data_IF_018806901986
#
_entry.id   IF_018806901986
#
_cell.length_a   1.000
_cell.length_b   1.000
_cell.length_c   1.000
_cell.angle_alpha   90.00
_cell.angle_beta   90.00
_cell.angle_gamma   90.00
#
_symmetry.space_group_name_H-M   'P 1'
#
loop_
_entity.id
_entity.type
_entity.pdbx_description
1 polymer ?
#
# COMPACT_ATOMS: atom_id res chain seq x y z
N UNK A 1 11.35 1.71 2.16
CA UNK A 1 10.05 1.40 1.45
C UNK A 1 9.55 -0.01 1.22
N UNK A 2 8.02 -0.06 1.30
CA UNK A 2 7.83 -1.56 1.08
C UNK A 2 8.53 -2.68 0.10
N UNK A 3 8.58 -1.51 -1.17
CA UNK A 3 8.53 -2.12 -2.65
C UNK A 3 10.12 -2.45 -2.75
N UNK A 4 11.00 -1.86 -1.68
CA UNK A 4 12.31 -1.93 -1.32
C UNK A 4 12.57 -2.87 -0.22
N UNK A 5 11.55 -3.08 0.69
CA UNK A 5 11.75 -4.16 0.90
C UNK A 5 11.20 -5.38 0.42
N UNK A 6 10.57 -5.51 -0.44
CA UNK A 6 10.10 -6.78 -1.50
C UNK A 6 11.58 -6.68 -2.51
N UNK A 7 12.35 -6.33 -2.57
CA UNK A 7 13.12 -6.13 -3.66
C UNK A 7 13.96 -6.91 -2.68
N UNK A 8 14.80 -5.98 -1.82
CA UNK A 8 15.25 -6.88 -0.82
C UNK A 8 15.34 -8.28 -0.34
N UNK A 9 14.23 -8.88 -0.06
CA UNK A 9 13.94 -10.00 0.36
C UNK A 9 14.35 -11.28 -0.87
N UNK A 10 13.48 -10.44 -1.90
CA UNK A 10 13.32 -11.05 -3.49
C UNK A 10 15.24 -11.17 -3.97
N UNK A 11 15.72 -10.82 -3.59
CA UNK A 11 17.34 -10.51 -4.30
C UNK A 11 18.16 -12.04 -4.13
N UNK A 12 19.06 -12.06 -4.80
CA UNK A 12 19.83 -13.26 -4.64
C UNK A 12 20.18 -14.05 -5.86
N UNK A 13 21.31 -14.75 -5.60
CA UNK A 13 21.77 -15.04 -6.86
C UNK A 13 21.02 -16.04 -7.74
N UNK A 14 19.93 -16.53 -7.63
CA UNK A 14 18.78 -17.33 -8.04
C UNK A 14 18.64 -16.81 -8.94
N UNK A 15 17.97 -15.66 -8.92
CA UNK A 15 16.71 -14.48 -9.08
C UNK A 15 17.35 -13.63 -10.06
N UNK A 16 16.82 -13.29 -11.58
CA UNK A 16 16.97 -11.83 -12.40
C UNK A 16 16.54 -10.90 -12.19
N UNK A 17 16.84 -10.04 -11.28
CA UNK A 17 15.79 -8.72 -10.91
C UNK A 17 16.12 -7.39 -11.81
N UNK A 18 15.29 -7.20 -12.70
CA UNK A 18 15.51 -5.80 -13.36
C UNK A 18 14.61 -4.68 -12.82
N UNK A 19 14.84 -3.66 -12.56
CA UNK A 19 14.17 -2.33 -12.43
C UNK A 19 13.92 -1.23 -13.49
N UNK A 20 12.74 -0.56 -13.80
CA UNK A 20 13.00 0.56 -14.10
C UNK A 20 12.26 1.77 -12.83
N UNK A 21 13.08 2.44 -12.71
CA UNK A 21 13.08 3.35 -11.55
C UNK A 21 13.16 5.09 -12.03
N UNK A 22 12.36 6.11 -11.52
CA UNK A 22 12.39 7.48 -11.71
C UNK A 22 11.91 8.24 -11.36
N UNK A 23 13.65 8.30 -9.80
CA UNK A 23 14.68 8.15 -10.01
C UNK A 23 15.14 6.51 -9.18
N UNK A 24 15.91 6.56 -9.81
CA UNK A 24 16.84 5.16 -8.15
C UNK A 24 16.99 5.77 -6.92
N UNK A 25 15.84 5.28 -6.11
CA UNK A 25 16.29 5.93 -4.65
C UNK A 25 17.34 4.99 -3.89
N UNK A 26 17.55 3.82 -4.10
CA UNK A 26 18.65 2.94 -3.57
C UNK A 26 19.04 1.99 -4.21
N UNK A 27 20.12 1.42 -4.61
CA UNK A 27 20.73 0.15 -5.17
C UNK A 27 21.08 -0.78 -3.96
N UNK A 28 20.68 -1.86 -4.86
CA UNK A 28 20.46 -3.15 -3.90
C UNK A 28 21.38 -4.39 -4.28
N UNK A 29 22.02 -5.02 -3.60
CA UNK A 29 22.71 -5.75 -4.15
C UNK A 29 22.09 -7.13 -5.06
N UNK A 30 23.36 -7.61 -5.91
CA UNK A 30 22.27 -8.75 -6.92
C UNK A 30 20.68 -8.36 -7.23
N UNK A 31 20.55 -6.58 -7.57
CA UNK A 31 19.30 -6.39 -8.16
C UNK A 31 19.57 -5.07 -9.70
N UNK A 32 19.50 -5.21 -10.88
CA UNK A 32 19.70 -4.61 -12.39
C UNK A 32 18.83 -3.09 -12.07
N UNK A 33 19.28 -2.37 -11.33
CA UNK A 33 18.60 -1.30 -11.23
C UNK A 33 19.03 0.09 -12.43
N UNK A 34 17.95 0.21 -13.45
CA UNK A 34 17.95 1.14 -14.54
C UNK A 34 16.86 2.02 -14.25
N UNK A 35 17.43 3.55 -14.62
CA UNK A 35 16.59 4.58 -14.00
C UNK A 35 16.50 4.90 -15.46
N UNK A 36 14.93 5.61 -15.44
CA UNK A 36 13.98 5.91 -17.05
C UNK A 36 14.59 7.39 -16.81
N UNK A 37 14.51 7.38 -18.53
CA UNK A 37 15.27 8.43 -19.34
C UNK A 37 14.49 8.88 -19.90
N UNK A 38 14.03 10.66 -20.55
CA UNK A 38 13.55 11.24 -21.73
C UNK A 38 13.85 10.19 -22.70
N UNK A 39 15.03 9.80 -23.13
CA UNK A 39 15.04 8.74 -24.73
C UNK A 39 14.18 7.31 -24.16
N UNK A 40 14.31 6.80 -22.76
CA UNK A 40 13.86 5.24 -22.61
C UNK A 40 12.89 5.31 -21.64
N UNK A 41 11.41 5.66 -21.87
CA UNK A 41 10.29 5.51 -20.81
C UNK A 41 10.49 4.06 -20.41
N UNK A 42 9.08 4.02 -19.26
CA UNK A 42 8.91 2.40 -18.80
C UNK A 42 8.43 1.07 -19.87
N UNK A 43 7.93 1.79 -20.63
CA UNK A 43 7.24 0.84 -22.02
C UNK A 43 8.44 0.54 -22.75
N UNK A 44 9.01 1.77 -22.88
CA UNK A 44 10.77 1.27 -23.59
C UNK A 44 11.37 0.48 -23.01
N UNK A 45 11.64 0.35 -21.78
CA UNK A 45 12.64 -0.30 -20.51
C UNK A 45 12.04 -1.79 -20.68
N UNK A 46 10.65 -2.05 -20.66
CA UNK A 46 10.32 -3.38 -20.62
C UNK A 46 10.38 -4.11 -21.18
N UNK A 47 9.92 -3.47 -22.64
CA UNK A 47 10.22 -4.52 -24.23
C UNK A 47 11.90 -4.80 -24.09
N UNK A 48 13.00 -4.58 -23.43
CA UNK A 48 14.08 -4.55 -23.42
C UNK A 48 14.08 -5.82 -22.46
N UNK A 49 13.55 -5.80 -20.87
CA UNK A 49 13.65 -6.78 -20.26
C UNK A 49 13.17 -7.99 -20.88
N UNK A 50 12.13 -8.42 -21.62
CA UNK A 50 11.73 -9.24 -21.94
C UNK A 50 12.69 -10.15 -22.80
N UNK A 51 13.95 -9.21 -23.30
CA UNK A 51 14.87 -9.97 -23.93
C UNK A 51 16.30 -10.65 -22.70
N UNK A 52 16.11 -10.08 -21.81
CA UNK A 52 17.16 -10.21 -20.88
C UNK A 52 17.28 -11.05 -19.84
N UNK A 53 16.04 -12.25 -19.97
CA UNK A 53 15.87 -13.98 -19.25
C UNK A 53 15.62 -13.35 -18.24
N UNK A 54 14.82 -12.03 -17.34
CA UNK A 54 14.32 -11.40 -16.36
C UNK A 54 13.41 -12.41 -15.25
N UNK A 55 14.15 -12.75 -14.30
CA UNK A 55 12.17 -13.21 -13.51
C UNK A 55 11.71 -12.79 -12.77
N UNK A 56 11.86 -11.36 -12.10
CA UNK A 56 11.50 -10.81 -11.70
C UNK A 56 12.06 -9.22 -12.29
N UNK A 57 10.44 -8.39 -12.59
CA UNK A 57 10.62 -6.86 -13.12
C UNK A 57 9.50 -5.89 -12.24
N UNK A 58 10.63 -5.06 -11.30
CA UNK A 58 10.01 -3.98 -11.09
C UNK A 58 9.64 -2.63 -12.22
N UNK A 59 8.41 -1.72 -12.18
CA UNK A 59 8.24 -0.79 -13.01
C UNK A 59 8.00 0.21 -12.01
N UNK A 60 8.94 1.28 -11.82
CA UNK A 60 8.52 2.40 -10.68
C UNK A 60 7.06 2.44 -10.09
N UNK A 61 6.28 2.77 -11.67
CA UNK A 61 4.60 2.97 -11.72
C UNK A 61 4.09 3.11 -12.88
N UNK A 62 2.89 2.52 -12.92
CA UNK A 62 2.13 2.71 -14.14
C UNK A 62 1.40 4.37 -14.01
N UNK A 63 1.85 5.04 -14.94
CA UNK A 63 0.93 6.31 -15.29
C UNK A 63 0.21 6.20 -16.54
N UNK A 64 -0.05 5.83 -17.41
CA UNK A 64 -0.47 5.55 -18.98
C UNK A 64 -0.86 4.39 -19.27
N UNK A 65 -1.35 4.41 -20.68
CA UNK A 65 -2.14 2.82 -21.05
C UNK A 65 -0.62 2.25 -21.60
N UNK A 66 0.42 2.82 -21.73
CA UNK A 66 1.58 2.16 -22.76
C UNK A 66 2.63 0.99 -21.85
N UNK A 67 2.55 2.09 -20.56
CA UNK A 67 3.28 1.16 -19.54
C UNK A 67 2.07 0.51 -18.76
N UNK A 68 0.90 0.22 -18.25
CA UNK A 68 0.17 -0.95 -18.06
C UNK A 68 -0.07 -2.03 -19.49
N UNK A 69 -0.30 -1.66 -19.92
CA UNK A 69 -0.35 -2.93 -21.45
C UNK A 69 0.85 -3.32 -21.38
N UNK A 70 1.84 -2.68 -21.16
CA UNK A 70 3.36 -3.68 -20.92
C UNK A 70 3.37 -4.48 -20.13
N UNK A 71 3.25 -3.76 -18.44
CA UNK A 71 3.34 -4.64 -17.47
C UNK A 71 2.20 -5.84 -17.79
N UNK A 72 0.91 -5.96 -17.98
CA UNK A 72 0.52 -7.01 -18.17
C UNK A 72 1.03 -8.02 -19.21
N UNK A 73 1.18 -7.42 -20.48
CA UNK A 73 2.24 -8.16 -20.86
C UNK A 73 3.73 -9.11 -20.30
N UNK A 74 4.65 -8.43 -19.44
CA UNK A 74 5.71 -9.21 -19.02
C UNK A 74 4.82 -10.52 -18.12
N UNK A 75 3.52 -10.08 -17.40
CA UNK A 75 3.20 -10.48 -16.59
C UNK A 75 2.52 -11.93 -16.93
N UNK A 76 1.78 -11.69 -18.29
CA UNK A 76 1.05 -12.91 -19.34
C UNK A 76 2.39 -13.92 -19.53
N UNK A 77 3.33 -13.17 -19.83
CA UNK A 77 4.70 -14.35 -20.55
C UNK A 77 5.69 -15.03 -19.21
N UNK A 78 5.22 -14.29 -17.82
CA UNK A 78 5.06 -15.69 -17.15
C UNK A 78 6.48 -14.84 -15.96
N UNK A 79 6.77 -13.44 -16.08
CA UNK A 79 7.50 -12.61 -15.37
C UNK A 79 6.73 -12.18 -13.94
N UNK A 80 7.08 -12.08 -12.89
CA UNK A 80 7.06 -11.90 -12.10
C UNK A 80 6.67 -10.36 -12.50
N UNK A 81 5.78 -9.57 -12.12
CA UNK A 81 5.94 -7.59 -12.02
C UNK A 81 5.47 -7.31 -10.54
N UNK A 82 6.68 -6.25 -10.29
CA UNK A 82 6.16 -5.53 -8.71
C UNK A 82 5.52 -3.87 -9.86
N UNK A 83 4.87 -2.95 -9.46
CA UNK A 83 4.67 -1.89 -9.73
C UNK A 83 3.85 -0.96 -8.77
N UNK A 84 3.58 0.13 -9.04
CA UNK A 84 2.89 1.03 -8.14
C UNK A 84 1.82 1.63 -8.81
N UNK A 85 0.83 1.84 -8.59
CA UNK A 85 -0.67 2.70 -8.77
C UNK A 85 -1.10 3.28 -7.63
N UNK A 86 -1.21 4.93 -8.22
CA UNK A 86 -2.31 6.15 -7.56
C UNK A 86 -3.24 5.54 -7.04
N UNK A 87 -3.75 4.42 -6.35
CA UNK A 87 -5.29 4.22 -6.07
C UNK A 87 -5.78 4.52 -4.57
N UNK A 88 -6.82 4.56 -3.95
CA UNK A 88 -7.09 4.89 -3.02
C UNK A 88 -7.10 3.68 -1.49
N UNK A 89 -6.93 2.91 -2.20
CA UNK A 89 -7.01 1.48 -1.59
C UNK A 89 -7.12 0.00 -2.86
N UNK A 90 -7.07 -0.60 -2.19
CA UNK A 90 -6.09 -1.74 -2.69
C UNK A 90 -6.81 -2.40 -4.09
N UNK A 91 -8.37 -2.72 -4.07
CA UNK A 91 -9.13 -3.25 -5.24
C UNK A 91 -9.02 -1.98 -6.00
N UNK A 92 -8.87 -0.50 -5.57
CA UNK A 92 -8.97 0.68 -6.72
C UNK A 92 -7.97 0.24 -7.50
N UNK A 93 -6.98 -0.55 -7.52
CA UNK A 93 -6.62 -1.32 -8.85
C UNK A 93 -6.76 -1.60 -10.19
N UNK A 94 -7.93 -2.28 -10.02
CA UNK A 94 -9.04 -2.59 -10.83
C UNK A 94 -9.58 -1.62 -11.73
N UNK A 95 -9.94 -0.53 -11.27
CA UNK A 95 -10.94 0.29 -11.97
C UNK A 95 -9.56 1.39 -12.63
N UNK A 96 -8.85 1.52 -11.85
CA UNK A 96 -7.74 1.99 -12.25
C UNK A 96 -7.14 1.68 -13.89
N UNK A 97 -6.71 0.52 -13.93
CA UNK A 97 -6.33 -0.26 -14.76
C UNK A 97 -7.32 -0.66 -16.24
N UNK A 98 -8.50 -0.39 -15.94
CA UNK A 98 -9.53 -0.35 -16.76
C UNK A 98 -9.60 1.10 -17.44
N UNK A 99 -9.16 1.61 -16.56
CA UNK A 99 -9.26 3.52 -17.07
C UNK A 99 -7.91 3.50 -17.91
N UNK A 100 -7.03 2.66 -18.08
CA UNK A 100 -5.78 2.63 -18.60
C UNK A 100 -6.34 1.53 -19.90
N UNK A 101 -7.44 1.40 -20.12
CA UNK A 101 -7.88 0.56 -21.15
C UNK A 101 -7.69 -0.82 -21.32
N UNK A 102 -7.39 -1.66 -20.11
CA UNK A 102 -6.35 -2.85 -20.26
C UNK A 102 -8.24 -3.83 -20.01
N UNK A 103 -8.75 -4.62 -20.35
CA UNK A 103 -9.51 -5.65 -20.38
C UNK A 103 -9.29 -6.37 -19.34
N UNK A 104 -10.72 -6.35 -19.04
CA UNK A 104 -11.02 -7.28 -17.32
C UNK A 104 -10.24 -8.28 -17.23
N UNK A 105 -10.30 -9.12 -18.20
CA UNK A 105 -9.82 -10.80 -18.32
C UNK A 105 -8.39 -10.45 -18.11
N UNK A 106 -7.58 -9.86 -18.92
CA UNK A 106 -6.13 -9.67 -18.41
C UNK A 106 -6.10 -9.32 -17.12
N UNK A 107 -6.40 -8.31 -16.55
CA UNK A 107 -6.51 -8.02 -14.79
C UNK A 107 -6.66 -8.98 -14.48
N UNK A 108 -7.95 -9.78 -14.27
CA UNK A 108 -7.86 -10.84 -13.68
C UNK A 108 -7.10 -12.31 -14.37
N UNK A 109 -6.26 -12.21 -15.00
CA UNK A 109 -5.23 -13.31 -15.78
C UNK A 109 -3.77 -13.20 -14.76
N UNK A 110 -3.75 -11.77 -14.62
CA UNK A 110 -2.43 -11.24 -14.22
C UNK A 110 -2.05 -10.84 -12.62
N UNK A 111 -3.50 -10.52 -12.62
CA UNK A 111 -3.08 -9.65 -10.92
C UNK A 111 -3.07 -10.78 -9.98
N UNK A 112 -2.11 -10.87 -9.46
CA UNK A 112 -2.08 -11.65 -8.13
C UNK A 112 -2.26 -11.24 -6.70
N UNK A 113 -2.36 -9.64 -6.57
CA UNK A 113 -2.73 -9.05 -5.61
C UNK A 113 -2.19 -7.57 -5.53
N UNK A 114 -2.77 -6.84 -4.19
CA UNK A 114 -2.41 -5.49 -4.56
C UNK A 114 -2.25 -4.84 -3.01
N UNK A 115 -1.88 -4.14 -2.67
CA UNK A 115 -1.33 -3.41 -1.11
C UNK A 115 -1.50 -2.15 -1.50
N UNK A 116 -2.41 -2.06 -0.37
CA UNK A 116 -2.61 -0.50 -0.73
C UNK A 116 -1.95 -0.17 1.33
N UNK A 117 -1.19 1.08 1.11
CA UNK A 117 -0.77 1.75 2.27
C UNK A 117 -0.65 2.80 2.54
N UNK A 118 -0.72 3.34 4.26
CA UNK A 118 -0.91 4.76 4.88
C UNK A 118 0.06 4.64 5.48
N UNK A 119 0.70 6.00 5.77
CA UNK A 119 1.02 6.14 6.88
C UNK A 119 0.74 7.03 7.75
N UNK A 120 0.43 6.80 8.90
CA UNK A 120 0.00 7.43 10.26
C UNK A 120 0.70 8.11 11.27
N UNK A 121 0.93 9.02 11.59
CA UNK A 121 2.24 9.58 12.69
C UNK A 121 1.83 8.71 14.02
N UNK A 122 2.80 8.00 14.42
CA UNK A 122 2.40 7.47 15.55
C UNK A 122 2.72 8.22 17.09
N UNK A 123 2.40 7.78 17.93
CA UNK A 123 1.89 7.93 19.50
C UNK A 123 3.35 7.56 20.13
N UNK A 124 4.10 8.33 21.01
CA UNK A 124 4.89 8.47 21.93
C UNK A 124 4.38 7.15 22.77
N UNK A 125 5.05 5.94 22.53
CA UNK A 125 5.07 5.15 23.94
C UNK A 125 5.00 5.33 25.09
N UNK A 126 6.19 6.79 25.26
CA UNK A 126 6.69 7.05 27.38
C UNK A 126 5.66 8.00 27.37
N UNK A 127 5.00 8.87 26.67
CA UNK A 127 4.33 9.62 27.25
C UNK A 127 3.04 10.21 26.55
N UNK A 128 2.20 9.21 25.68
CA UNK A 128 1.29 9.11 25.48
C UNK A 128 -0.25 9.09 26.34
N UNK A 129 -1.05 9.54 26.33
CA UNK A 129 -2.07 9.87 27.31
C UNK A 129 -3.58 9.20 27.14
N UNK A 130 -4.05 8.47 28.28
CA UNK A 130 -5.61 8.04 28.10
C UNK A 130 -5.82 8.73 28.23
N UNK A 131 -7.29 8.80 27.20
CA UNK A 131 -8.09 9.68 26.87
C UNK A 131 -9.62 8.60 26.65
N UNK A 132 -10.80 9.74 27.02
CA UNK A 132 -11.98 9.14 26.90
C UNK A 132 -12.58 9.96 25.25
N UNK A 133 -12.58 9.16 23.76
CA UNK A 133 -12.77 9.79 22.83
C UNK A 133 -14.57 10.26 22.61
N UNK A 134 -14.42 11.10 21.75
CA UNK A 134 -15.99 11.91 21.25
C UNK A 134 -16.89 10.87 21.23
N UNK A 135 -18.17 10.39 21.65
CA UNK A 135 -18.49 9.39 21.64
C UNK A 135 -19.91 9.38 20.40
N UNK A 136 -19.58 10.55 19.11
CA UNK A 136 -20.03 10.57 18.23
C UNK A 136 -19.11 10.21 17.61
N UNK A 137 -17.67 10.11 17.45
CA UNK A 137 -16.62 9.87 16.90
C UNK A 137 -16.20 8.26 16.89
N UNK A 138 -16.92 7.59 18.14
CA UNK A 138 -16.28 6.50 18.55
C UNK A 138 -17.81 5.74 18.08
N UNK A 139 -19.17 6.14 17.86
CA UNK A 139 -19.96 5.30 17.47
C UNK A 139 -19.95 4.89 15.91
N UNK A 140 -19.01 6.21 14.82
CA UNK A 140 -18.96 5.93 13.38
C UNK A 140 -18.11 4.87 13.39
N UNK A 141 -17.03 4.70 14.34
CA UNK A 141 -15.67 4.05 14.47
C UNK A 141 -16.29 2.13 15.17
N UNK A 142 -16.92 2.12 15.46
CA UNK A 142 -18.16 0.75 15.91
C UNK A 142 -18.46 0.23 15.01
N UNK A 143 -18.95 1.29 13.98
CA UNK A 143 -20.01 0.47 12.81
C UNK A 143 -18.58 -0.29 11.94
N UNK A 144 -17.65 0.54 11.93
CA UNK A 144 -16.21 -0.14 11.13
C UNK A 144 -15.81 -1.52 11.62
N UNK A 145 -15.39 -1.09 12.65
CA UNK A 145 -14.69 -2.44 13.56
C UNK A 145 -15.30 -1.73 15.10
N UNK A 146 -15.61 -2.89 16.05
CA UNK A 146 -15.95 -2.55 17.23
C UNK A 146 -14.85 -2.64 18.15
N UNK A 147 -14.79 -1.89 19.50
CA UNK A 147 -13.18 -1.94 20.64
C UNK A 147 -13.69 -2.95 20.50
N UNK A 148 -12.31 -3.66 21.28
CA UNK A 148 -12.68 -4.54 22.41
C UNK A 148 -12.89 -4.30 23.28
N UNK A 149 -13.83 -5.28 24.57
CA UNK A 149 -13.67 -4.61 25.65
C UNK A 149 -12.91 -4.22 26.65
N UNK A 150 -12.89 -3.12 27.39
CA UNK A 150 -12.43 -2.27 28.42
C UNK A 150 -10.76 -1.92 27.57
N UNK A 151 -11.22 -1.59 25.98
CA UNK A 151 -9.89 -1.18 25.23
C UNK A 151 -9.36 0.59 25.73
N UNK A 152 -8.38 1.09 25.70
CA UNK A 152 -8.58 1.95 26.33
C UNK A 152 -7.76 2.85 24.76
N UNK A 153 -8.36 4.21 25.11
CA UNK A 153 -7.76 5.17 23.40
C UNK A 153 -6.32 6.21 24.38
N UNK A 154 -6.02 6.00 23.59
CA UNK A 154 -4.50 7.25 23.56
C UNK A 154 -4.71 8.39 22.73
N UNK A 155 -4.28 9.30 23.12
CA UNK A 155 -3.17 10.37 22.23
C UNK A 155 -2.13 11.01 22.70
N UNK A 156 -1.53 12.38 21.75
CA UNK A 156 -0.23 12.80 22.43
C UNK A 156 -0.33 13.30 23.45
N UNK A 157 1.05 12.98 23.87
CA UNK A 157 1.03 13.40 25.69
C UNK A 157 2.11 14.67 25.53
N UNK A 158 2.69 15.17 26.81
CA UNK A 158 3.44 16.31 26.76
C UNK A 158 4.60 16.44 26.02
N UNK A 159 5.16 15.60 25.20
CA UNK A 159 6.11 15.16 24.89
C UNK A 159 7.00 14.50 26.38
N UNK A 160 8.51 13.98 25.63
CA UNK A 160 9.59 13.82 26.55
C UNK A 160 10.93 13.56 25.84
N UNK A 161 11.43 12.94 26.49
CA UNK A 161 12.95 12.97 25.48
C UNK A 161 13.23 11.83 24.90
N UNK A 162 12.03 10.52 24.80
CA UNK A 162 11.97 9.82 23.72
C UNK A 162 11.05 10.14 22.32
N UNK A 163 10.79 11.34 22.24
CA UNK A 163 9.87 11.95 21.30
C UNK A 163 10.48 13.10 20.55
N UNK A 164 12.00 12.93 20.53
CA UNK A 164 12.79 14.41 20.11
C UNK A 164 13.02 14.79 18.81
N UNK A 165 12.11 15.35 18.45
CA UNK A 165 12.24 16.27 16.78
C UNK A 165 13.29 17.44 16.42
N UNK A 166 14.29 17.66 15.95
CA UNK A 166 14.85 19.14 15.92
C UNK A 166 14.38 19.67 14.83
N UNK A 167 13.60 21.03 14.20
CA UNK A 167 13.28 21.40 13.84
C UNK A 167 13.59 22.83 13.69
N UNK A 168 14.23 23.12 12.33
CA UNK A 168 15.43 25.02 12.65
C UNK A 168 16.36 25.16 13.42
N UNK A 169 16.87 23.98 14.16
CA UNK A 169 17.66 23.55 15.45
C UNK A 169 17.35 23.87 16.44
N UNK A 170 15.97 24.06 16.65
CA UNK A 170 15.07 23.79 17.97
C UNK A 170 14.85 22.13 18.09
N UNK A 171 15.12 21.78 19.72
CA UNK A 171 14.61 20.56 20.01
C UNK A 171 13.40 20.89 20.74
N UNK A 172 11.90 19.73 20.39
CA UNK A 172 10.86 19.54 20.36
C UNK A 172 10.40 18.41 20.96
N UNK A 173 10.08 18.33 21.84
CA UNK A 173 9.56 16.89 22.71
C UNK A 173 7.91 17.07 22.10
N UNK A 174 7.54 16.21 20.61
CA UNK A 174 6.54 16.17 20.22
C UNK A 174 5.32 15.51 21.00
N UNK A 175 5.72 14.73 21.50
CA UNK A 175 4.31 13.19 22.03
C UNK A 175 4.36 12.16 21.39
N UNK A 176 4.27 12.67 19.71
CA UNK A 176 4.07 11.21 18.56
C UNK A 176 5.93 11.04 17.96
N UNK A 177 5.54 10.08 17.72
CA UNK A 177 6.97 9.10 17.14
C UNK A 177 6.63 8.33 15.96
N UNK A 178 7.64 8.70 15.02
CA UNK A 178 7.62 8.20 13.65
C UNK A 178 6.24 8.34 12.91
N UNK A 179 6.30 7.18 11.80
CA UNK A 179 5.25 6.85 11.37
C UNK A 179 4.92 5.09 11.59
N UNK A 180 3.37 4.88 11.98
CA UNK A 180 2.65 3.66 11.87
C UNK A 180 2.02 3.47 10.28
N UNK A 181 2.76 2.74 9.98
CA UNK A 181 2.09 1.82 8.62
C UNK A 181 1.09 1.03 8.48
N UNK A 182 -0.36 1.56 8.12
CA UNK A 182 -1.51 0.97 8.07
C UNK A 182 -1.49 0.34 6.37
N UNK A 183 -1.87 -0.84 6.62
CA UNK A 183 -2.03 -1.90 5.40
C UNK A 183 -3.67 -2.45 5.05
N UNK A 184 -3.62 -2.72 3.67
CA UNK A 184 -4.89 -3.23 3.13
C UNK A 184 -4.27 -3.76 2.34
N UNK A 185 -4.46 -5.73 1.95
CA UNK A 185 -4.07 -6.85 1.32
C UNK A 185 -4.76 -7.17 0.48
N UNK A 186 -5.19 -6.94 -0.53
CA UNK A 186 -6.43 -7.20 -1.37
C UNK A 186 -5.59 -8.76 -2.37
N UNK A 187 -6.02 -10.05 -1.99
CA UNK A 187 -5.26 -10.91 -2.61
C UNK A 187 -6.36 -11.76 -3.53
N UNK A 188 -5.77 -11.69 -5.03
CA UNK A 188 -6.88 -12.55 -5.95
C UNK A 188 -7.13 -14.25 -6.47
N UNK A 189 -7.77 -14.63 -5.92
CA UNK A 189 -7.75 -16.37 -5.82
C UNK A 189 -8.62 -16.48 -7.34
N UNK A 190 -9.11 -17.65 -7.64
CA UNK A 190 -10.21 -17.87 -8.66
C UNK A 190 -11.93 -16.99 -8.41
N UNK A 191 -12.15 -17.24 -6.94
CA UNK A 191 -13.39 -16.39 -7.17
C UNK A 191 -13.25 -14.94 -7.77
N UNK A 192 -12.07 -14.57 -6.44
CA UNK A 192 -12.02 -12.75 -7.01
C UNK A 192 -11.64 -12.67 -8.52
N UNK A 193 -10.70 -13.61 -9.43
CA UNK A 193 -10.49 -13.36 -10.81
C UNK A 193 -11.85 -13.92 -11.42
N UNK A 194 -12.70 -14.76 -11.14
CA UNK A 194 -14.18 -14.65 -11.74
C UNK A 194 -15.11 -13.52 -11.65
N UNK A 195 -15.35 -12.79 -10.56
CA UNK A 195 -16.01 -11.24 -10.15
C UNK A 195 -15.06 -10.39 -10.84
N UNK A 196 -13.66 -10.23 -10.90
CA UNK A 196 -13.09 -9.16 -11.73
C UNK A 196 -13.78 -9.33 -13.40
N UNK A 197 -13.78 -10.88 -13.72
CA UNK A 197 -14.18 -11.10 -15.36
C UNK A 197 -15.65 -10.76 -15.41
N UNK A 198 -16.36 -10.94 -14.57
CA UNK A 198 -17.72 -10.38 -14.69
C UNK A 198 -18.29 -9.28 -14.47
N UNK A 199 -17.15 -8.40 -13.97
CA UNK A 199 -17.54 -7.12 -14.09
C UNK A 199 -17.92 -6.02 -12.82
N UNK A 200 -17.65 -7.36 -11.46
CA UNK A 200 -18.72 -6.69 -10.34
C UNK A 200 -18.85 -5.65 -9.67
N UNK A 201 -19.06 -5.56 -9.41
CA UNK A 201 -18.75 -3.80 -8.63
C UNK A 201 -17.93 -3.87 -7.35
N UNK A 202 -16.88 -2.44 -7.45
CA UNK A 202 -16.12 -2.64 -6.37
C UNK A 202 -16.51 -3.03 -5.45
N UNK A 203 -17.71 -2.94 -4.39
CA UNK A 203 -18.27 -3.18 -3.35
C UNK A 203 -18.60 -4.99 -3.34
N UNK A 204 -19.08 -5.82 -4.44
CA UNK A 204 -19.34 -6.84 -4.20
C UNK A 204 -17.88 -7.46 -3.81
N UNK A 205 -16.47 -6.76 -4.79
CA UNK A 205 -15.13 -7.85 -4.55
C UNK A 205 -14.77 -7.55 -3.33
N UNK A 206 -14.94 -5.95 -2.39
CA UNK A 206 -14.61 -6.16 -1.07
C UNK A 206 -15.16 -6.73 -0.35
N UNK A 207 -16.43 -6.88 -0.27
CA UNK A 207 -17.18 -7.92 0.38
C UNK A 207 -16.68 -9.39 0.30
N UNK A 208 -16.63 -9.84 -0.94
CA UNK A 208 -16.08 -10.91 -1.44
C UNK A 208 -14.48 -11.47 -0.77
N UNK A 209 -14.00 -10.18 -0.77
CA UNK A 209 -12.33 -10.31 -0.02
C UNK A 209 -12.54 -10.04 1.28
N UNK A 210 -13.48 -9.82 1.85
CA UNK A 210 -13.61 -9.83 3.47
C UNK A 210 -13.85 -11.14 3.66
N UNK A 211 -14.98 -11.76 3.25
CA UNK A 211 -15.46 -12.84 3.69
C UNK A 211 -13.59 -14.05 4.02
N UNK A 212 -12.70 -13.40 2.84
CA UNK A 212 -11.35 -14.38 3.02
C UNK A 212 -10.53 -13.54 3.99
N UNK A 213 -10.93 -12.65 4.51
CA UNK A 213 -9.99 -12.09 5.42
C UNK A 213 -8.99 -11.48 5.02
N UNK A 214 -9.07 -10.41 4.16
CA UNK A 214 -8.94 -8.86 4.21
C UNK A 214 -9.12 -7.89 4.70
N UNK A 215 -8.63 -7.51 5.75
CA UNK A 215 -8.65 -6.34 6.64
C UNK A 215 -8.68 -4.84 5.67
N UNK A 216 -9.40 -4.12 5.62
CA UNK A 216 -9.36 -2.65 5.03
C UNK A 216 -8.61 -1.95 5.81
N UNK A 217 -8.25 -0.70 5.39
CA UNK A 217 -7.86 0.05 5.25
C UNK A 217 -7.87 0.94 6.96
N UNK A 218 -9.10 0.87 6.87
CA UNK A 218 -10.59 1.33 8.06
C UNK A 218 -9.80 0.94 9.10
N UNK A 219 -10.45 -1.01 9.08
CA UNK A 219 -10.46 -1.66 10.22
C UNK A 219 -8.69 -1.94 10.63
N UNK A 220 -7.80 -1.85 9.91
CA UNK A 220 -6.32 -1.98 10.01
C UNK A 220 -5.79 -0.59 11.22
N UNK A 221 -6.64 0.62 10.65
CA UNK A 221 -6.12 1.76 11.79
C UNK A 221 -6.96 1.78 12.43
N UNK A 222 -8.00 1.29 12.87
CA UNK A 222 -8.85 1.11 14.29
C UNK A 222 -8.24 0.08 15.07
N UNK A 223 -7.67 -1.30 14.57
CA UNK A 223 -6.91 -2.30 15.65
C UNK A 223 -5.55 -1.30 15.76
N UNK A 224 -5.16 -0.42 14.93
CA UNK A 224 -3.67 0.41 15.47
C UNK A 224 -4.23 1.05 16.70
N UNK A 225 -5.50 2.12 16.68
CA UNK A 225 -5.95 2.55 17.61
C UNK A 225 -5.85 1.94 18.83
N UNK A 226 -6.43 0.65 19.05
CA UNK A 226 -7.10 -0.51 19.99
C UNK A 226 -5.37 -0.70 20.59
N UNK A 227 -4.32 -0.95 19.55
CA UNK A 227 -3.24 -1.01 20.61
C UNK A 227 -2.76 0.00 20.92
N UNK A 228 -3.32 1.08 20.80
CA UNK A 228 -2.86 2.36 21.67
C UNK A 228 -1.60 3.03 20.65
N UNK A 229 -1.36 2.78 19.28
CA UNK A 229 0.11 2.87 18.52
C UNK A 229 -0.26 4.62 17.95
N UNK A 230 -1.66 5.03 17.23
CA UNK A 230 -2.18 5.98 16.72
C UNK A 230 -2.84 6.41 17.64
N UNK A 231 -3.45 7.90 17.25
CA UNK A 231 -4.93 8.62 17.86
C UNK A 231 -6.00 8.45 17.31
N UNK A 232 -6.66 8.21 17.67
CA UNK A 232 -8.44 8.21 16.72
C UNK A 232 -8.57 8.99 16.00
N UNK A 233 -8.21 10.49 16.32
CA UNK A 233 -8.26 11.14 15.50
C UNK A 233 -7.53 11.71 13.99
N UNK A 234 -6.24 10.75 14.52
CA UNK A 234 -5.50 10.93 13.21
C UNK A 234 -5.85 9.88 12.23
N UNK A 235 -6.75 8.98 12.03
CA UNK A 235 -7.18 7.99 11.70
C UNK A 235 -8.19 9.34 10.40
N UNK A 236 -8.79 10.22 10.87
CA UNK A 236 -9.60 10.76 10.11
C UNK A 236 -8.83 11.51 9.54
N UNK A 237 -9.43 11.93 8.32
CA UNK A 237 -8.36 12.42 6.84
C UNK A 237 -7.39 11.64 6.19
N UNK A 238 -6.85 11.21 7.35
CA UNK A 238 -5.39 10.35 6.80
C UNK A 238 -6.18 9.05 6.28
N UNK A 239 -6.84 8.12 6.78
CA UNK A 239 -7.60 6.72 6.51
C UNK A 239 -9.01 6.92 5.70
N UNK A 240 -9.68 6.96 6.82
CA UNK A 240 -11.31 7.33 6.30
C UNK A 240 -11.50 8.11 5.22
N UNK A 241 -12.00 7.64 3.97
CA UNK A 241 -12.35 8.42 2.93
C UNK A 241 -13.95 9.51 3.28
N UNK A 242 -14.56 10.18 2.65
CA UNK A 242 -15.85 11.17 3.15
C UNK A 242 -16.61 10.11 3.15
N UNK A 243 -16.68 8.50 2.65
CA UNK A 243 -17.69 7.50 2.02
C UNK A 243 -17.22 6.22 2.67
N UNK A 244 -16.75 6.20 3.46
CA UNK A 244 -16.21 4.76 4.48
C UNK A 244 -17.45 5.19 5.92
#
# INVERSE_FOLDING_TARGET
TTILSFLHELAGPEKKIITAEDPIERRIPYVNHVQVTEKAGYAELSRTYMRQDADIIFIGEIRDAESAITSVQLAQTGHLVLTTLHTRDSIGVIARMKAFDIHPNFIADTLIGSLAQRLVLGLCHHCKQEYHPDPRILKNCERILPPPDGVKFYKEGPGCDQCIEVVNGEVIMKGSSGLVPIFELFVVDSEIQEAINREQSRMEIRELSRKRGMTTLAEEALLRVYQGYIDLASVYGSVFSNRD
#
